data_IF_465716381314
#
_entry.id   IF_465716381314
#
_cell.length_a   1.000
_cell.length_b   1.000
_cell.length_c   1.000
_cell.angle_alpha   90.00
_cell.angle_beta   90.00
_cell.angle_gamma   90.00
#
_symmetry.space_group_name_H-M   'P 1'
#
loop_
_entity.id
_entity.type
_entity.pdbx_description
1 polymer ?
#
# COMPACT_ATOMS: atom_id res chain seq x y z
N UNK A 1 6.01 -6.84 -5.58
CA UNK A 1 4.67 -7.41 -5.39
C UNK A 1 5.02 -9.27 -5.02
N UNK A 2 5.12 -9.45 -3.74
CA UNK A 2 5.60 -10.71 -3.43
C UNK A 2 4.05 -11.56 -3.87
N UNK A 3 3.97 -12.35 -4.80
CA UNK A 3 3.14 -13.59 -4.70
C UNK A 3 1.31 -13.00 -5.30
N UNK A 4 1.54 -11.70 -5.78
CA UNK A 4 0.05 -10.81 -5.70
C UNK A 4 -0.21 -10.12 -3.80
N UNK A 5 0.63 -10.30 -3.41
CA UNK A 5 0.53 -9.92 -2.28
C UNK A 5 1.91 -8.92 -1.57
N UNK A 6 1.98 -8.90 -0.08
CA UNK A 6 3.48 -8.02 0.41
C UNK A 6 4.68 -9.58 1.03
N UNK A 7 5.53 -8.84 1.36
CA UNK A 7 6.62 -9.47 1.71
C UNK A 7 6.25 -9.73 3.22
N UNK A 8 6.29 -11.19 4.13
CA UNK A 8 5.87 -11.20 5.40
C UNK A 8 6.32 -11.17 5.99
N UNK A 9 7.36 -10.24 6.13
CA UNK A 9 7.74 -9.49 7.37
C UNK A 9 7.06 -8.28 6.97
N UNK A 10 6.40 -7.33 6.30
CA UNK A 10 5.31 -6.78 6.54
C UNK A 10 4.02 -6.77 6.60
N UNK A 11 3.67 -8.35 6.75
CA UNK A 11 2.72 -9.01 6.73
C UNK A 11 2.71 -9.32 8.70
N UNK A 12 3.88 -9.44 9.07
CA UNK A 12 3.96 -9.73 10.57
C UNK A 12 3.88 -8.31 11.35
N UNK A 13 4.38 -7.31 10.55
CA UNK A 13 4.72 -5.98 11.09
C UNK A 13 3.24 -5.27 11.25
N UNK A 14 2.04 -5.72 10.51
CA UNK A 14 0.75 -4.71 10.12
C UNK A 14 -0.10 -6.17 11.55
N UNK A 15 0.57 -7.11 11.86
CA UNK A 15 -0.20 -8.25 12.93
C UNK A 15 0.36 -7.69 14.24
N UNK A 16 1.33 -7.24 14.26
CA UNK A 16 1.76 -6.62 15.56
C UNK A 16 1.18 -5.47 15.74
N UNK A 17 1.40 -4.62 15.28
CA UNK A 17 0.58 -3.07 15.24
C UNK A 17 -0.88 -2.80 15.71
N UNK A 18 -1.36 -3.79 14.83
CA UNK A 18 -2.71 -4.55 15.21
C UNK A 18 -3.47 -4.67 16.61
N UNK A 19 -3.35 -3.97 17.42
CA UNK A 19 -3.45 -3.78 18.90
C UNK A 19 -5.06 -3.25 19.38
N UNK A 20 -5.57 -3.62 19.76
CA UNK A 20 -7.20 -3.12 20.47
C UNK A 20 -6.96 -2.43 21.54
N UNK A 21 -7.66 -1.49 21.83
CA UNK A 21 -7.23 -0.12 22.31
C UNK A 21 -6.14 0.64 21.93
N UNK A 22 -5.56 0.18 20.52
CA UNK A 22 -4.52 1.30 20.73
C UNK A 22 -4.35 1.67 19.58
N UNK A 23 -3.90 0.49 18.33
CA UNK A 23 -4.16 0.99 17.15
C UNK A 23 -5.88 0.99 16.37
N UNK A 24 -6.48 0.20 17.16
CA UNK A 24 -8.10 0.48 16.68
C UNK A 24 -8.94 -0.01 17.60
N UNK A 25 -10.21 -0.06 18.20
CA UNK A 25 -11.38 -0.88 18.91
C UNK A 25 -12.63 -1.21 18.84
N UNK A 26 -13.08 -1.87 19.10
CA UNK A 26 -14.54 -2.67 19.10
C UNK A 26 -15.88 -1.53 19.48
N UNK A 27 -16.66 -1.14 18.59
CA UNK A 27 -17.67 -0.41 18.94
C UNK A 27 -18.85 -0.93 18.61
N UNK A 28 -20.04 -0.75 19.46
CA UNK A 28 -21.53 -1.33 18.99
C UNK A 28 -21.51 -1.25 17.47
N UNK A 29 -21.10 -0.25 16.49
CA UNK A 29 -21.16 -0.13 15.14
C UNK A 29 -20.12 -1.19 14.48
N UNK A 30 -19.51 -1.41 14.94
CA UNK A 30 -17.80 -2.27 14.80
C UNK A 30 -16.76 -1.74 14.72
N UNK A 31 -15.39 -2.12 14.66
CA UNK A 31 -14.20 -1.48 14.46
C UNK A 31 -14.00 -0.44 14.25
N UNK A 32 -13.34 0.81 15.22
CA UNK A 32 -13.04 2.12 14.84
C UNK A 32 -11.51 2.05 14.88
N UNK A 33 -10.78 3.00 13.58
CA UNK A 33 -9.62 3.13 13.78
C UNK A 33 -8.86 4.08 14.68
N UNK A 34 -7.94 3.94 15.21
CA UNK A 34 -7.74 5.15 16.04
C UNK A 34 -6.50 5.98 15.66
N UNK A 35 -5.92 5.51 14.60
CA UNK A 35 -4.50 6.51 14.29
C UNK A 35 -5.27 7.14 13.02
N UNK A 36 -5.58 8.08 13.30
CA UNK A 36 -6.54 9.02 12.60
C UNK A 36 -5.46 10.47 12.32
N UNK A 37 -6.05 11.29 11.14
CA UNK A 37 -4.89 12.69 10.96
C UNK A 37 -3.39 12.31 10.83
N UNK A 38 -3.32 11.05 9.79
CA UNK A 38 -2.03 10.65 9.71
C UNK A 38 -2.49 10.06 7.86
N UNK A 39 -1.05 10.52 6.95
CA UNK A 39 -1.24 10.00 5.68
C UNK A 39 0.06 9.58 5.38
N UNK A 40 -0.88 7.99 4.52
CA UNK A 40 0.71 6.81 4.15
C UNK A 40 0.79 6.85 2.76
N UNK A 41 1.97 6.96 2.36
CA UNK A 41 2.68 6.73 1.39
C UNK A 41 3.17 5.20 0.88
N UNK A 42 2.38 4.40 -0.17
CA UNK A 42 2.78 3.00 -0.10
C UNK A 42 3.45 2.97 -1.57
N UNK A 43 4.62 2.67 -1.81
CA UNK A 43 5.85 2.42 -2.91
C UNK A 43 5.42 1.13 -3.20
N UNK A 44 4.76 0.30 -4.59
CA UNK A 44 4.75 -0.65 -4.98
C UNK A 44 5.51 -0.78 -6.38
N UNK A 45 6.22 -1.73 -6.17
CA UNK A 45 7.13 -2.20 -7.43
C UNK A 45 6.35 -3.29 -7.86
N UNK A 46 6.19 -3.27 -8.95
CA UNK A 46 5.72 -4.94 -9.86
C UNK A 46 6.75 -5.50 -10.98
N UNK A 47 6.80 -6.68 -11.20
CA UNK A 47 7.22 -7.23 -12.63
C UNK A 47 6.10 -7.06 -13.84
N UNK A 48 4.92 -7.16 -13.20
CA UNK A 48 3.81 -6.95 -14.17
C UNK A 48 3.33 -5.77 -13.96
N UNK A 49 2.04 -5.36 -14.60
CA UNK A 49 0.89 -4.11 -14.78
C UNK A 49 -0.39 -5.04 -13.91
N UNK A 50 -0.47 -4.75 -12.98
CA UNK A 50 -1.72 -5.16 -12.33
C UNK A 50 -2.67 -4.23 -12.00
N UNK A 51 -2.14 -2.60 -11.15
CA UNK A 51 -3.20 -1.45 -11.17
C UNK A 51 -4.16 -1.51 -11.63
N UNK A 52 -5.17 -1.31 -11.12
CA UNK A 52 -6.47 -1.64 -11.82
C UNK A 52 -7.55 -2.29 -11.91
N UNK A 53 -6.68 -3.59 -12.20
CA UNK A 53 -7.22 -4.40 -12.46
C UNK A 53 -7.71 -5.80 -11.32
N UNK A 54 -8.26 -6.77 -11.67
CA UNK A 54 -8.73 -7.54 -10.94
C UNK A 54 -7.40 -8.53 -10.11
N UNK A 55 -6.51 -8.15 -10.74
CA UNK A 55 -5.43 -9.67 -10.11
C UNK A 55 -4.15 -8.20 -9.16
N UNK A 56 -4.66 -7.02 -9.05
CA UNK A 56 -4.65 -6.04 -8.08
C UNK A 56 -4.83 -6.30 -6.36
N UNK A 57 -4.50 -7.72 -5.83
CA UNK A 57 -5.09 -8.05 -4.73
C UNK A 57 -3.75 -6.88 -3.77
N UNK A 58 -3.22 -6.63 -3.80
CA UNK A 58 -2.16 -6.10 -3.01
C UNK A 58 -2.71 -4.44 -2.75
N UNK A 59 -2.88 -3.57 -3.80
CA UNK A 59 -3.41 -2.77 -3.23
C UNK A 59 -4.61 -2.41 -2.30
N UNK A 60 -5.74 -3.38 -2.51
CA UNK A 60 -6.75 -3.59 -1.74
C UNK A 60 -6.58 -4.25 -0.28
N UNK A 61 -5.67 -5.01 -0.16
CA UNK A 61 -4.76 -5.56 0.81
C UNK A 61 -4.61 -4.01 2.21
N UNK A 62 -3.45 -3.40 1.55
CA UNK A 62 -2.24 -2.72 2.30
C UNK A 62 -3.88 -1.69 2.60
N UNK A 63 -4.45 -1.13 1.50
CA UNK A 63 -5.70 -0.27 1.96
C UNK A 63 -6.68 -0.46 2.89
N UNK A 64 -6.80 -1.40 3.15
CA UNK A 64 -8.28 -1.79 4.00
C UNK A 64 -7.51 -2.46 5.20
N UNK A 65 -6.01 -2.75 5.45
CA UNK A 65 -5.58 -2.73 6.48
C UNK A 65 -5.24 -1.82 7.39
N UNK A 66 -4.70 -0.28 6.38
CA UNK A 66 -4.54 0.94 6.80
C UNK A 66 -5.70 1.27 7.03
N UNK A 67 -6.62 1.46 6.54
CA UNK A 67 -8.31 1.48 6.88
C UNK A 67 -8.77 1.32 8.19
N UNK A 68 -8.50 0.32 8.69
CA UNK A 68 -8.94 -0.45 10.03
C UNK A 68 -8.16 0.08 10.79
N UNK A 69 -6.96 0.50 10.91
CA UNK A 69 -6.42 1.01 12.39
C UNK A 69 -6.34 2.73 12.11
N UNK A 70 -6.94 3.34 11.25
CA UNK A 70 -7.66 4.88 11.03
C UNK A 70 -7.02 5.53 9.87
N UNK A 71 -6.46 4.88 8.81
CA UNK A 71 -5.17 6.19 7.84
C UNK A 71 -5.84 5.59 6.90
N UNK A 72 -6.51 6.65 6.07
CA UNK A 72 -7.82 6.63 4.91
C UNK A 72 -7.21 7.56 3.84
N UNK A 73 -5.98 8.45 3.88
CA UNK A 73 -5.33 9.35 3.59
C UNK A 73 -4.42 8.28 3.07
N UNK A 74 -4.20 7.65 2.05
CA UNK A 74 -3.59 6.78 1.09
C UNK A 74 -3.22 7.36 -0.11
N UNK A 75 -1.83 7.48 -0.57
CA UNK A 75 -1.62 7.65 -2.00
C UNK A 75 -0.41 6.08 -1.78
N UNK A 76 -0.65 5.58 -3.38
CA UNK A 76 -0.51 4.29 -3.86
C UNK A 76 1.11 4.94 -4.97
N UNK A 77 2.58 4.98 -4.84
CA UNK A 77 3.10 4.84 -6.36
C UNK A 77 3.51 3.94 -6.47
N UNK A 78 3.29 3.22 -8.06
CA UNK A 78 3.55 2.40 -8.79
C UNK A 78 4.53 2.02 -9.31
N UNK A 79 5.52 1.35 -9.16
CA UNK A 79 6.43 1.05 -10.23
C UNK A 79 6.27 -0.18 -10.56
N UNK A 80 5.56 -0.60 -12.32
CA UNK A 80 4.78 -1.47 -12.42
C UNK A 80 5.83 -1.95 -14.02
N UNK A 81 5.38 -3.01 -14.41
CA UNK A 81 5.89 -4.11 -15.72
C UNK A 81 7.86 -3.44 -15.45
N UNK A 82 8.40 -4.55 -14.50
CA UNK A 82 9.81 -4.03 -13.94
C UNK A 82 10.96 -4.89 -15.07
N UNK A 83 9.42 -6.39 -15.09
CA UNK A 83 10.29 -7.02 -15.42
C UNK A 83 9.94 -7.71 -17.02
N UNK A 84 9.50 -6.57 -17.87
CA UNK A 84 8.98 -6.72 -19.27
C UNK A 84 10.45 -6.43 -19.94
N UNK A 85 10.68 -5.42 -20.29
CA UNK A 85 12.26 -4.37 -21.04
C UNK A 85 12.80 -3.91 -20.56
N UNK A 86 14.27 -3.42 -20.13
CA UNK A 86 15.43 -2.32 -19.80
C UNK A 86 14.39 -0.97 -20.00
N UNK A 87 13.96 -0.81 -21.19
CA UNK A 87 13.33 0.03 -21.77
C UNK A 87 12.26 0.49 -20.88
N UNK A 88 11.11 -0.24 -20.66
CA UNK A 88 9.80 -0.27 -20.19
C UNK A 88 10.24 -0.08 -18.23
N UNK A 89 11.64 -0.84 -18.13
CA UNK A 89 11.52 -0.83 -16.71
C UNK A 89 12.19 0.93 -16.11
N UNK A 90 13.42 1.71 -17.28
CA UNK A 90 13.84 2.47 -16.73
C UNK A 90 12.84 3.76 -16.84
N UNK A 91 11.99 3.85 -17.91
CA UNK A 91 11.01 4.55 -18.00
C UNK A 91 9.37 4.44 -16.72
N UNK A 92 9.02 3.13 -16.55
CA UNK A 92 8.42 3.45 -15.44
C UNK A 92 9.26 3.47 -13.85
N UNK A 93 10.25 3.53 -13.83
CA UNK A 93 10.82 4.21 -12.88
C UNK A 93 10.85 5.51 -12.76
N UNK A 94 11.10 6.04 -13.83
CA UNK A 94 11.18 7.67 -14.38
C UNK A 94 9.78 8.39 -13.77
N UNK A 95 8.84 7.32 -14.16
CA UNK A 95 7.26 7.92 -13.90
C UNK A 95 7.30 7.77 -12.20
N UNK A 96 7.33 6.44 -11.45
CA UNK A 96 6.97 6.80 -10.09
C UNK A 96 7.80 7.64 -9.55
N UNK A 97 9.36 7.86 -10.04
CA UNK A 97 10.27 8.92 -8.95
C UNK A 97 9.42 10.14 -9.09
N UNK A 98 9.35 10.37 -10.66
CA UNK A 98 8.16 11.74 -10.63
C UNK A 98 7.07 12.12 -9.74
N UNK A 99 6.30 10.97 -9.73
CA UNK A 99 4.86 10.79 -9.24
C UNK A 99 5.72 11.11 -7.24
N UNK A 100 6.89 10.56 -7.17
CA UNK A 100 7.12 10.64 -5.88
C UNK A 100 7.33 12.12 -5.24
N UNK A 101 7.98 12.72 -6.45
CA UNK A 101 8.50 14.07 -5.95
C UNK A 101 7.62 14.93 -6.15
N UNK A 102 6.15 14.77 -6.65
CA UNK A 102 5.52 15.65 -6.77
C UNK A 102 4.36 14.98 -5.07
N UNK A 103 4.30 14.30 -4.73
CA UNK A 103 3.92 14.04 -3.51
C UNK A 103 4.45 14.66 -2.12
N UNK A 104 5.78 14.71 -2.52
CA UNK A 104 6.96 15.57 -1.37
C UNK A 104 7.08 16.95 -1.49
N UNK A 105 6.46 17.55 -2.71
CA UNK A 105 6.12 18.99 -2.84
C UNK A 105 5.16 19.80 -1.95
#
# INVERSE_FOLDING_TARGET
MYNFGVPSQLKAYFDHIARAGITFRYTPNGPEGLLTGKKAVVFATRGGAYAGTALDSQTNFVRDFLRFIGISDVEFVYAESLARSPEIREENLAKAITHTRRLAA
#
